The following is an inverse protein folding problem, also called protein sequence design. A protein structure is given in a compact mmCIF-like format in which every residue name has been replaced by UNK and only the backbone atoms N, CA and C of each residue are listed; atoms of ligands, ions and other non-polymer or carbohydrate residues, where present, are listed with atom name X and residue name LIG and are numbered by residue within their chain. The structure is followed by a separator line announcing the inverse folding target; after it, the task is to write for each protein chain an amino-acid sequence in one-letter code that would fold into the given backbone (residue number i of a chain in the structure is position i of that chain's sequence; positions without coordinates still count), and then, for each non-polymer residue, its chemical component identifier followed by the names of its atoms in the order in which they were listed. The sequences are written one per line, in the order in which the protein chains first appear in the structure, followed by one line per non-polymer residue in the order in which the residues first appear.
data_IF_342478598560
#
_entry.id   IF_342478598560
#
_cell.length_a   1.000
_cell.length_b   1.000
_cell.length_c   1.000
_cell.angle_alpha   90.00
_cell.angle_beta   90.00
_cell.angle_gamma   90.00
#
_symmetry.space_group_name_H-M   'P 1'
#
loop_
_entity.id
_entity.type
_entity.pdbx_description
1 polymer ?
#
# COMPACT_ATOMS: atom_id res chain seq x y z
N UNK A 1 22.20 -18.17 30.81
CA UNK A 1 20.68 -19.16 30.96
C UNK A 1 19.23 -19.02 30.89
N UNK A 2 18.76 -18.63 30.61
CA UNK A 2 17.23 -18.35 30.87
C UNK A 2 17.26 -17.03 31.90
N UNK A 3 16.01 -16.21 32.39
CA UNK A 3 14.97 -16.10 31.12
C UNK A 3 14.05 -14.43 31.43
N UNK A 4 13.76 -13.74 30.21
CA UNK A 4 13.05 -12.80 30.43
C UNK A 4 11.24 -13.25 30.46
N UNK A 5 10.54 -12.53 31.09
CA UNK A 5 9.26 -12.63 31.46
C UNK A 5 8.39 -12.43 29.81
N UNK A 6 7.52 -13.05 29.90
CA UNK A 6 5.78 -13.03 28.52
C UNK A 6 5.30 -11.82 29.61
N UNK A 7 5.47 -10.78 29.34
CA UNK A 7 3.94 -9.98 29.43
C UNK A 7 2.85 -9.94 28.49
N UNK A 8 1.95 -10.75 28.38
CA UNK A 8 0.62 -11.21 27.51
C UNK A 8 -0.24 -10.10 28.22
N UNK A 9 -0.50 -9.12 26.79
CA UNK A 9 -1.30 -8.02 27.35
C UNK A 9 -2.17 -8.52 26.73
N UNK A 10 -3.48 -8.47 28.25
CA UNK A 10 -4.81 -8.59 27.59
C UNK A 10 -5.60 -7.57 27.23
N UNK A 11 -5.65 -7.35 25.42
CA UNK A 11 -6.95 -6.81 24.50
C UNK A 11 -8.51 -6.22 25.93
N UNK A 12 -8.57 -4.95 25.88
CA UNK A 12 -9.81 -4.93 27.07
C UNK A 12 -10.99 -4.34 25.33
N UNK A 13 -11.87 -4.73 25.29
CA UNK A 13 -12.71 -4.55 23.66
C UNK A 13 -13.89 -3.81 24.36
N UNK A 14 -13.54 -2.76 24.31
CA UNK A 14 -15.41 -1.68 24.30
C UNK A 14 -15.55 -2.32 23.03
N UNK A 15 -16.77 -2.61 22.88
CA UNK A 15 -17.90 -2.85 21.74
C UNK A 15 -18.27 -1.62 21.12
N UNK A 16 -17.88 -0.35 21.85
CA UNK A 16 -19.06 0.64 20.78
C UNK A 16 -17.78 1.67 20.11
N UNK A 17 -16.24 1.54 20.44
CA UNK A 17 -15.43 1.78 19.13
C UNK A 17 -15.03 0.67 18.26
N UNK A 18 -15.54 -0.40 18.00
CA UNK A 18 -15.44 -0.92 16.40
C UNK A 18 -16.00 -0.35 15.55
N UNK A 19 -16.78 0.43 15.67
CA UNK A 19 -17.71 1.82 14.45
C UNK A 19 -16.98 1.80 13.69
N UNK A 20 -15.24 2.67 13.93
CA UNK A 20 -14.90 3.41 13.10
C UNK A 20 -13.39 2.70 12.63
N UNK A 21 -13.28 1.15 13.15
CA UNK A 21 -11.77 0.54 12.28
C UNK A 21 -12.34 -0.16 11.42
N UNK A 22 -11.39 -0.08 10.19
CA UNK A 22 -11.78 -0.49 9.12
C UNK A 22 -11.45 -2.44 9.63
N UNK A 23 -12.02 -3.27 8.96
CA UNK A 23 -11.96 -4.85 9.41
C UNK A 23 -10.04 -4.88 9.36
N UNK A 24 -10.11 -5.67 10.92
CA UNK A 24 -8.66 -6.06 10.81
C UNK A 24 -8.02 -7.14 9.78
N UNK A 25 -7.25 -6.43 9.01
CA UNK A 25 -6.80 -7.32 7.87
C UNK A 25 -5.59 -8.39 8.13
N UNK A 26 -4.90 -9.09 7.98
CA UNK A 26 -4.33 -10.12 8.34
C UNK A 26 -2.91 -8.87 7.74
N UNK A 27 -1.60 -9.15 8.51
CA UNK A 27 -0.22 -8.34 8.31
C UNK A 27 -0.09 -8.56 6.73
N UNK A 28 -0.39 -9.69 5.88
CA UNK A 28 -0.62 -9.93 4.42
C UNK A 28 -1.18 -9.25 3.54
N UNK A 29 -2.17 -9.07 3.96
CA UNK A 29 -3.18 -8.16 3.73
C UNK A 29 -2.88 -6.82 3.24
N UNK A 30 -2.80 -6.29 4.34
CA UNK A 30 -1.94 -4.92 4.55
C UNK A 30 -0.89 -4.62 4.27
N UNK A 31 0.12 -5.44 3.83
CA UNK A 31 0.94 -5.39 2.52
C UNK A 31 0.58 -4.89 1.14
N UNK A 32 -0.38 -6.01 1.03
CA UNK A 32 -1.17 -5.80 -0.40
C UNK A 32 -1.92 -4.41 -0.44
N UNK A 33 -2.19 -4.08 0.35
CA UNK A 33 -3.13 -2.25 0.51
C UNK A 33 -2.14 -1.40 0.89
N UNK A 34 -1.09 -1.66 0.62
CA UNK A 34 -0.16 -0.90 1.07
C UNK A 34 0.52 -0.85 -0.29
N UNK A 35 0.99 -1.83 -1.18
CA UNK A 35 1.54 -2.02 -2.37
C UNK A 35 0.62 -0.98 -3.31
N UNK A 36 -1.01 -1.51 -3.29
CA UNK A 36 -1.88 -0.88 -4.12
C UNK A 36 -2.25 1.08 -3.58
N UNK A 37 -2.05 1.42 -2.56
CA UNK A 37 -2.14 3.02 -1.97
C UNK A 37 -0.50 3.39 -2.77
N UNK A 38 1.01 2.74 -2.58
CA UNK A 38 2.09 3.22 -2.94
C UNK A 38 1.76 3.43 -5.02
N UNK A 39 1.23 2.19 -5.24
CA UNK A 39 1.12 2.80 -6.90
C UNK A 39 0.23 3.80 -7.16
N UNK A 40 -0.84 3.94 -6.37
CA UNK A 40 -1.80 5.50 -6.18
C UNK A 40 -0.88 6.34 -6.33
N UNK A 41 -0.34 6.08 -5.23
CA UNK A 41 0.74 7.87 -4.86
C UNK A 41 1.62 7.76 -5.87
N UNK A 42 2.31 6.87 -6.73
CA UNK A 42 3.01 7.24 -7.85
C UNK A 42 2.58 7.23 -8.80
N UNK A 43 0.97 6.98 -9.02
CA UNK A 43 0.44 7.72 -10.63
C UNK A 43 -0.02 8.94 -10.26
N UNK A 44 0.15 9.53 -9.02
CA UNK A 44 -0.14 11.11 -9.54
C UNK A 44 1.06 11.51 -9.74
N UNK A 45 2.45 11.32 -8.78
CA UNK A 45 3.49 11.60 -9.20
C UNK A 45 4.37 11.37 -10.55
N UNK A 46 3.61 10.64 -11.50
CA UNK A 46 4.27 10.09 -12.26
C UNK A 46 5.08 10.92 -13.23
N UNK A 47 5.16 12.41 -13.24
CA UNK A 47 5.89 13.45 -13.56
C UNK A 47 7.47 13.35 -13.20
N UNK A 48 7.72 13.48 -12.21
CA UNK A 48 8.57 13.88 -11.03
C UNK A 48 9.30 12.64 -11.16
N UNK A 49 9.07 10.94 -11.32
CA UNK A 49 9.08 9.95 -11.64
C UNK A 49 9.72 9.66 -12.33
N UNK A 50 9.32 10.29 -13.67
CA UNK A 50 9.71 10.26 -15.26
C UNK A 50 10.75 11.03 -15.44
N UNK A 51 10.83 12.53 -14.76
CA UNK A 51 12.46 13.25 -14.69
C UNK A 51 13.39 12.57 -13.72
N UNK A 52 12.86 12.14 -12.63
CA UNK A 52 14.10 11.46 -12.18
C UNK A 52 14.75 10.31 -12.74
N UNK A 53 13.88 9.33 -13.21
CA UNK A 53 14.19 8.14 -14.16
C UNK A 53 14.91 8.59 -15.68
N UNK A 54 14.76 10.08 -15.63
CA UNK A 54 15.52 10.21 -16.96
C UNK A 54 16.73 11.04 -16.76
N UNK A 55 16.96 11.31 -16.01
CA UNK A 55 18.30 12.03 -14.88
C UNK A 55 19.35 10.36 -14.45
N UNK A 56 18.42 9.48 -14.10
CA UNK A 56 18.91 8.28 -13.50
C UNK A 56 19.46 7.12 -14.48
N UNK A 57 19.08 7.26 -16.03
CA UNK A 57 19.58 6.69 -17.23
C UNK A 57 21.33 6.73 -17.08
N UNK A 58 21.84 6.17 -16.91
CA UNK A 58 23.06 5.52 -17.06
C UNK A 58 23.92 6.24 -15.55
N UNK A 59 23.27 6.51 -14.33
CA UNK A 59 23.92 6.70 -13.38
C UNK A 59 22.84 5.67 -12.16
N UNK A 60 23.01 4.39 -12.41
CA UNK A 60 22.26 3.74 -11.61
C UNK A 60 23.02 3.86 -10.03
N UNK A 61 24.27 3.95 -9.60
CA UNK A 61 24.56 3.74 -8.76
C UNK A 61 24.99 5.71 -7.85
N UNK A 62 25.24 6.44 -8.73
CA UNK A 62 25.44 7.61 -8.43
C UNK A 62 24.23 8.65 -8.89
N UNK A 63 23.30 8.05 -8.59
CA UNK A 63 22.17 8.99 -9.39
C UNK A 63 21.29 9.90 -8.06
N UNK A 64 21.62 8.93 -6.82
CA UNK A 64 20.80 10.18 -5.38
C UNK A 64 21.72 11.28 -5.41
N UNK A 65 23.30 11.18 -6.12
CA UNK A 65 23.91 12.82 -5.52
C UNK A 65 23.82 13.61 -6.91
N UNK A 66 23.73 12.98 -8.42
CA UNK A 66 23.75 13.30 -9.42
C UNK A 66 22.26 14.45 -9.66
N UNK A 67 21.63 13.54 -9.19
CA UNK A 67 20.20 13.37 -9.11
C UNK A 67 19.27 14.14 -8.42
N UNK A 68 19.83 14.49 -7.45
CA UNK A 68 19.80 14.78 -6.09
C UNK A 68 18.50 15.98 -5.98
N UNK A 69 18.46 16.46 -7.26
CA UNK A 69 17.26 17.85 -7.15
C UNK A 69 15.89 16.85 -8.13
N UNK A 70 15.97 16.13 -8.73
CA UNK A 70 14.99 15.13 -9.36
C UNK A 70 14.17 14.18 -8.35
N UNK A 71 15.10 13.71 -7.43
CA UNK A 71 15.13 12.49 -6.36
C UNK A 71 14.06 13.44 -5.08
N UNK A 72 14.63 14.72 -4.79
CA UNK A 72 13.66 15.61 -4.07
C UNK A 72 12.62 16.00 -4.52
N UNK A 73 12.09 16.46 -5.74
CA UNK A 73 10.87 16.46 -6.22
C UNK A 73 9.84 15.91 -6.21
N UNK A 74 10.72 14.18 -6.89
CA UNK A 74 9.57 13.05 -6.72
C UNK A 74 9.42 12.90 -4.84
N UNK A 75 10.55 12.80 -4.33
CA UNK A 75 9.99 12.60 -2.42
C UNK A 75 8.77 13.36 -2.21
N UNK A 76 9.16 15.06 -2.42
CA UNK A 76 7.75 15.70 -2.17
C UNK A 76 6.52 15.64 -2.71
N UNK A 77 6.62 15.33 -3.71
CA UNK A 77 5.74 14.85 -4.57
C UNK A 77 4.81 13.21 -3.69
N UNK A 78 5.64 12.59 -3.41
CA UNK A 78 4.84 11.54 -2.50
C UNK A 78 4.33 11.33 -1.40
N UNK A 79 5.34 12.41 -0.98
CA UNK A 79 4.83 12.88 0.64
C UNK A 79 3.42 13.76 0.51
N UNK A 80 3.36 14.54 -0.15
CA UNK A 80 2.48 15.48 -0.43
C UNK A 80 0.83 14.31 -0.45
N UNK A 81 1.03 13.59 -1.31
CA UNK A 81 -0.48 12.44 -1.40
C UNK A 81 -0.20 11.41 -0.53
N UNK A 82 1.11 11.29 0.60
CA UNK A 82 0.96 9.91 1.45
C UNK A 82 -0.14 10.43 2.64
N UNK A 83 -1.37 10.73 2.40
CA UNK A 83 -1.64 11.29 3.46
C UNK A 83 -3.04 9.65 3.94
N UNK A 84 -3.34 9.83 5.13
CA UNK A 84 -4.34 8.63 5.47
C UNK A 84 -5.73 8.43 5.22
N UNK A 85 -6.11 9.34 4.11
CA UNK A 85 -7.74 9.04 3.53
C UNK A 85 -7.12 8.56 2.31
N UNK A 86 -5.91 8.72 1.58
CA UNK A 86 -5.55 7.72 0.06
C UNK A 86 -5.03 6.52 0.74
N UNK A 87 -4.63 6.14 1.71
CA UNK A 87 -4.84 4.99 2.30
C UNK A 87 -6.12 3.93 2.21
N UNK A 88 -6.95 4.73 3.00
CA UNK A 88 -8.42 4.23 3.04
C UNK A 88 -9.23 4.15 1.95
N UNK A 89 -9.06 5.34 0.63
CA UNK A 89 -9.16 4.53 -0.69
C UNK A 89 -8.84 3.72 -1.16
N UNK A 90 -6.88 3.47 -0.82
CA UNK A 90 -6.60 2.06 -1.41
C UNK A 90 -6.84 0.87 -0.68
N UNK A 91 -7.31 0.77 0.67
CA UNK A 91 -8.35 -0.28 1.18
C UNK A 91 -9.16 -0.37 0.46
N UNK A 92 -10.35 0.67 0.43
CA UNK A 92 -11.59 0.01 -0.45
C UNK A 92 -11.05 -0.05 -1.80
N UNK A 93 -10.60 0.13 -2.74
CA UNK A 93 -9.86 -0.33 -4.18
C UNK A 93 -10.00 -1.48 -3.59
N UNK A 94 -8.66 -2.40 -2.87
CA UNK A 94 -8.04 -3.68 -2.87
C UNK A 94 -9.20 -4.51 -2.67
N UNK A 95 -10.09 -4.17 -1.44
CA UNK A 95 -11.48 -4.82 -1.14
C UNK A 95 -12.59 -5.17 -2.48
N UNK A 96 -12.65 -3.97 -3.21
CA UNK A 96 -13.33 -4.08 -4.86
C UNK A 96 -12.92 -5.17 -5.81
N UNK A 97 -11.16 -4.40 -5.60
CA UNK A 97 -10.64 -6.25 -6.45
C UNK A 97 -10.63 -7.27 -6.00
N UNK A 98 -10.22 -7.56 -4.95
CA UNK A 98 -10.54 -8.84 -4.03
C UNK A 98 -12.12 -9.80 -4.01
N UNK A 99 -13.14 -8.84 -4.59
CA UNK A 99 -14.61 -9.16 -4.38
C UNK A 99 -14.93 -9.39 -5.72
N UNK A 100 -14.22 -8.73 -6.91
CA UNK A 100 -14.57 -8.65 -8.36
C UNK A 100 -13.29 -9.80 -9.02
N UNK A 101 -12.56 -10.20 -8.26
CA UNK A 101 -11.84 -11.40 -8.68
C UNK A 101 -12.57 -12.80 -7.96
N UNK A 102 -13.25 -12.92 -7.30
CA UNK A 102 -14.03 -14.12 -6.47
C UNK A 102 -14.64 -14.19 -7.26
N UNK A 103 -15.71 -13.07 -7.56
CA UNK A 103 -16.91 -13.60 -8.89
C UNK A 103 -16.45 -13.78 -10.09
N UNK A 104 -15.13 -13.85 -10.61
CA UNK A 104 -14.61 -13.96 -12.17
C UNK A 104 -14.69 -15.68 -11.76
N UNK A 105 -14.18 -15.77 -10.42
CA UNK A 105 -13.44 -17.06 -10.39
C UNK A 105 -14.33 -18.08 -10.27
N UNK A 106 -15.76 -17.64 -9.48
CA UNK A 106 -17.10 -18.58 -9.60
C UNK A 106 -17.77 -18.30 -10.57
N UNK A 107 -17.52 -17.55 -11.31
CA UNK A 107 -18.58 -17.40 -13.09
C UNK A 107 -17.49 -18.10 -13.96
N UNK A 108 -16.50 -18.13 -13.53
CA UNK A 108 -15.67 -19.75 -14.52
C UNK A 108 -15.96 -20.99 -14.09
N UNK A 109 -15.89 -21.16 -13.25
CA UNK A 109 -16.29 -22.66 -12.20
C UNK A 109 -17.48 -22.83 -12.67
N UNK A 110 -18.66 -21.98 -12.92
CA UNK A 110 -19.81 -22.28 -13.07
C UNK A 110 -19.69 -22.24 -14.99
N UNK A 111 -19.52 -21.98 -15.83
CA UNK A 111 -19.18 -21.87 -16.82
C UNK A 111 -18.71 -23.34 -17.08
N UNK A 112 -17.54 -23.95 -16.29
CA UNK A 112 -16.79 -25.10 -16.64
C UNK A 112 -17.30 -26.05 -16.14
N UNK A 113 -18.53 -26.27 -15.76
CA UNK A 113 -19.23 -26.82 -14.91
C UNK A 113 -20.47 -27.55 -15.76
N UNK A 114 -20.81 -26.60 -16.73
CA UNK A 114 -22.02 -26.28 -17.76
C UNK A 114 -21.78 -27.05 -19.26
#
# INVERSE_FOLDING_TARGET
MSAAPTTTATASTDPSKILNKPLPLSAAQEQQVRNTYYANVRSYCAKEIKEFADCARGKTLTSTFWCREQNNAMNRCMVSHATPEEFDKAREQWFQEQLAKRAEYEAQQKASKS
#
